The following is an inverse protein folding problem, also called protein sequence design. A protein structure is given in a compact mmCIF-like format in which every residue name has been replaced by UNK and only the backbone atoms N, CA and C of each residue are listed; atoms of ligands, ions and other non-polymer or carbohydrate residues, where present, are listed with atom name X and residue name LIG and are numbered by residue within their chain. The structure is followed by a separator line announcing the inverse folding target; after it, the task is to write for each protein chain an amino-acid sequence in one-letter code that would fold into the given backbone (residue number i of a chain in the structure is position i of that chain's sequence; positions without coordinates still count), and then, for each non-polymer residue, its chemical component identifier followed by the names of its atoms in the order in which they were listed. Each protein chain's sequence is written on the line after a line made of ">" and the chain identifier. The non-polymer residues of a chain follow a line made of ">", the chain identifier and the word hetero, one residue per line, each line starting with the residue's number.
data_IF_565727725177
#
_entry.id   IF_565727725177
#
_cell.length_a   1.000
_cell.length_b   1.000
_cell.length_c   1.000
_cell.angle_alpha   90.00
_cell.angle_beta   90.00
_cell.angle_gamma   90.00
#
_symmetry.space_group_name_H-M   'P 1'
#
loop_
_entity.id
_entity.type
_entity.pdbx_description
1 polymer ?
#
# COMPACT_ATOMS: atom_id res chain seq x y z
N UNK A 1 27.19 48.98 3.95
CA UNK A 1 26.50 48.80 4.88
C UNK A 1 26.65 47.30 5.28
N UNK A 2 27.44 46.76 6.12
CA UNK A 2 27.35 45.57 6.74
C UNK A 2 26.94 45.80 8.06
N UNK A 3 25.67 44.87 8.26
CA UNK A 3 25.38 45.17 9.50
C UNK A 3 25.80 43.27 10.35
N UNK A 4 26.78 43.98 11.39
CA UNK A 4 27.23 42.84 12.47
C UNK A 4 26.40 42.58 13.26
N UNK A 5 25.92 41.35 13.58
CA UNK A 5 24.67 41.02 14.80
C UNK A 5 25.51 40.19 15.64
N UNK A 6 25.78 40.56 17.06
CA UNK A 6 26.40 40.01 18.06
C UNK A 6 25.14 39.42 18.76
N UNK A 7 25.76 37.55 19.13
CA UNK A 7 24.48 36.80 19.44
C UNK A 7 25.50 37.05 21.06
N UNK A 8 24.40 37.34 22.04
CA UNK A 8 24.46 36.75 23.17
C UNK A 8 25.06 35.39 23.89
N UNK A 9 26.13 34.75 24.60
CA UNK A 9 26.45 34.00 24.85
C UNK A 9 25.11 33.32 26.41
N UNK A 10 24.48 32.23 26.43
CA UNK A 10 23.74 31.91 27.30
C UNK A 10 24.51 31.15 28.47
N UNK A 11 25.05 31.13 28.97
CA UNK A 11 25.79 30.81 30.02
C UNK A 11 24.64 29.82 30.97
N UNK A 12 24.50 28.50 30.86
CA UNK A 12 23.69 27.58 31.25
C UNK A 12 24.38 26.91 32.83
N UNK A 13 23.31 27.41 33.88
CA UNK A 13 23.90 27.08 35.37
C UNK A 13 22.94 25.81 35.31
N UNK A 14 23.56 24.74 35.55
CA UNK A 14 23.00 23.44 36.14
C UNK A 14 22.73 23.72 37.90
N UNK A 15 21.94 23.83 37.86
CA UNK A 15 20.99 23.69 39.29
C UNK A 15 20.52 22.03 39.58
N UNK A 16 21.31 21.37 40.06
CA UNK A 16 20.78 19.96 40.36
C UNK A 16 19.60 20.09 41.55
N UNK A 17 18.41 19.48 41.00
CA UNK A 17 17.15 19.37 41.27
C UNK A 17 17.18 17.84 41.74
N UNK A 18 16.47 17.66 43.41
CA UNK A 18 16.34 16.22 43.47
C UNK A 18 15.36 15.41 42.66
N UNK A 19 16.08 14.27 42.21
CA UNK A 19 15.23 12.86 41.89
C UNK A 19 14.25 12.92 42.95
N UNK A 20 13.01 13.33 42.81
CA UNK A 20 11.98 12.45 43.50
C UNK A 20 10.78 13.14 43.15
N UNK A 21 9.97 11.90 41.73
CA UNK A 21 8.90 11.96 41.57
C UNK A 21 8.83 11.24 39.97
N UNK A 22 8.47 10.12 39.97
CA UNK A 22 8.09 9.36 38.99
C UNK A 22 7.35 8.10 38.43
N UNK A 23 6.39 8.22 39.45
CA UNK A 23 5.14 7.02 39.42
C UNK A 23 3.80 7.80 39.20
N UNK A 24 3.81 8.97 38.92
CA UNK A 24 2.25 9.36 38.90
C UNK A 24 2.14 9.79 37.47
N UNK A 25 3.37 9.82 36.30
CA UNK A 25 2.91 10.20 35.07
C UNK A 25 2.90 8.61 34.16
N UNK A 26 3.26 7.75 34.66
CA UNK A 26 2.68 5.98 33.75
C UNK A 26 1.57 6.19 34.12
N UNK A 27 0.41 6.37 35.26
CA UNK A 27 -0.82 6.17 35.20
C UNK A 27 -1.46 7.14 34.08
N UNK A 28 -1.38 8.70 34.35
CA UNK A 28 -2.05 9.17 33.14
C UNK A 28 -1.97 8.85 31.61
N UNK A 29 -0.81 8.67 31.33
CA UNK A 29 -0.54 7.92 29.60
C UNK A 29 -1.07 6.41 29.78
N UNK A 30 -1.39 6.12 30.73
CA UNK A 30 -2.39 5.01 30.13
C UNK A 30 -4.11 4.76 30.14
N UNK A 31 -4.68 6.51 30.89
CA UNK A 31 -5.72 6.66 31.13
C UNK A 31 -6.16 7.15 30.14
N UNK A 32 -5.17 8.01 29.29
CA UNK A 32 -5.33 8.97 28.35
C UNK A 32 -5.42 7.94 27.03
N UNK A 33 -4.47 6.85 26.96
CA UNK A 33 -4.79 5.79 25.93
C UNK A 33 -5.92 5.25 25.68
N UNK A 34 -6.48 4.91 26.88
CA UNK A 34 -8.22 4.40 27.24
C UNK A 34 -8.94 5.21 27.22
N UNK A 35 -8.98 6.48 27.37
CA UNK A 35 -9.75 7.62 26.79
C UNK A 35 -9.63 7.77 25.01
N UNK A 36 -8.63 7.97 24.80
CA UNK A 36 -8.61 7.89 23.10
C UNK A 36 -9.45 6.96 22.78
N UNK A 37 -8.93 5.39 22.74
CA UNK A 37 -9.60 4.12 22.48
C UNK A 37 -11.01 4.23 22.59
N UNK A 38 -12.29 5.30 23.48
CA UNK A 38 -13.39 4.74 23.86
C UNK A 38 -14.16 5.99 23.08
N UNK A 39 -13.37 7.35 22.60
CA UNK A 39 -14.38 7.61 21.18
C UNK A 39 -14.25 7.28 19.90
N UNK A 40 -15.73 6.92 19.80
CA UNK A 40 -16.50 6.02 18.56
C UNK A 40 -15.64 6.92 17.28
N UNK A 41 -14.97 5.84 16.69
CA UNK A 41 -14.10 6.25 15.68
C UNK A 41 -15.37 7.02 14.16
N UNK A 42 -14.95 8.03 13.55
CA UNK A 42 -15.64 8.26 12.67
C UNK A 42 -15.11 7.10 11.64
N UNK A 43 -15.90 6.83 10.28
CA UNK A 43 -16.13 5.97 8.98
C UNK A 43 -14.63 6.82 8.62
N UNK A 44 -14.94 8.18 8.27
CA UNK A 44 -13.69 8.74 7.54
C UNK A 44 -12.63 8.84 8.46
N UNK A 45 -12.25 8.95 9.61
CA UNK A 45 -11.09 8.77 10.83
C UNK A 45 -10.42 7.55 9.97
N UNK A 46 -11.49 6.18 9.58
CA UNK A 46 -10.91 4.90 9.50
C UNK A 46 -10.02 5.22 8.14
N UNK A 47 -11.13 5.51 7.39
CA UNK A 47 -10.64 5.70 5.94
C UNK A 47 -9.42 6.21 5.82
N UNK A 48 -9.09 7.27 6.72
CA UNK A 48 -7.93 8.15 6.63
C UNK A 48 -6.53 8.02 7.26
N UNK A 49 -7.26 7.13 8.69
CA UNK A 49 -6.36 6.19 8.99
C UNK A 49 -5.81 5.09 8.43
N UNK A 50 -6.55 4.36 7.42
CA UNK A 50 -6.16 3.46 6.96
C UNK A 50 -4.36 3.11 5.83
N UNK A 51 -3.64 2.87 6.40
CA UNK A 51 -1.95 3.21 5.91
C UNK A 51 -2.05 1.90 5.13
N UNK A 52 -1.26 2.27 3.33
CA UNK A 52 -1.07 1.31 2.56
C UNK A 52 0.47 0.90 2.75
N UNK A 53 0.89 -0.20 2.24
CA UNK A 53 2.27 -0.70 2.31
C UNK A 53 3.23 0.43 1.47
N UNK A 54 4.20 0.25 2.08
CA UNK A 54 5.07 1.09 1.50
C UNK A 54 5.12 1.08 0.27
N UNK A 55 5.56 2.40 -0.29
CA UNK A 55 5.22 2.71 -1.80
C UNK A 55 4.05 3.03 -2.69
N UNK A 56 3.19 2.08 -2.14
CA UNK A 56 1.85 2.32 -2.12
C UNK A 56 1.37 3.47 -2.46
N UNK A 57 0.21 3.54 -3.78
CA UNK A 57 -0.40 5.49 -3.16
C UNK A 57 -2.48 4.59 -2.64
N UNK A 58 -2.48 6.11 -1.84
CA UNK A 58 -3.73 5.57 -1.37
C UNK A 58 -4.36 6.25 -2.02
N UNK A 59 -5.62 5.89 -2.37
CA UNK A 59 -7.18 6.64 -2.59
C UNK A 59 -8.48 6.26 -2.05
N UNK A 60 -8.91 7.36 -1.43
CA UNK A 60 -10.35 7.06 -1.16
C UNK A 60 -11.18 7.63 -1.81
N UNK A 61 -12.31 6.47 -1.76
CA UNK A 61 -13.31 7.37 -2.40
C UNK A 61 -14.73 6.67 -1.34
N UNK A 62 -15.78 7.95 -1.69
CA UNK A 62 -16.71 8.44 -0.70
C UNK A 62 -18.37 8.30 -1.09
N UNK A 63 -19.09 8.02 -0.88
CA UNK A 63 -20.44 7.92 -1.65
C UNK A 63 -21.15 8.47 -0.04
N UNK A 64 -22.25 9.27 -0.35
CA UNK A 64 -22.92 9.67 0.92
C UNK A 64 -22.00 10.95 1.65
N UNK A 65 -22.90 11.40 2.50
CA UNK A 65 -21.94 12.12 3.30
C UNK A 65 -21.80 11.93 4.77
N UNK A 66 -21.12 11.97 5.26
CA UNK A 66 -20.41 11.25 7.16
C UNK A 66 -21.54 12.51 8.04
N UNK A 67 -22.81 12.51 8.08
CA UNK A 67 -23.37 13.43 8.71
C UNK A 67 -24.57 12.74 10.09
N UNK A 68 -24.22 11.95 10.50
CA UNK A 68 -24.85 11.19 11.13
C UNK A 68 -26.57 10.86 10.92
N UNK A 69 -26.52 10.37 9.73
CA UNK A 69 -28.21 10.18 9.59
C UNK A 69 -28.75 11.65 8.90
N UNK A 70 -28.59 12.50 8.84
CA UNK A 70 -29.16 13.66 8.78
C UNK A 70 -29.82 13.94 7.32
N UNK A 71 -31.32 14.07 6.95
CA UNK A 71 -31.92 14.20 6.00
C UNK A 71 -31.93 15.63 5.48
N UNK A 72 -31.24 16.64 5.81
CA UNK A 72 -31.34 17.61 5.92
C UNK A 72 -30.67 18.15 4.19
N UNK A 73 -30.23 16.65 3.71
CA UNK A 73 -29.48 16.67 2.61
C UNK A 73 -30.12 16.14 1.52
N UNK A 74 -30.36 15.75 0.45
CA UNK A 74 -31.09 14.59 -0.43
C UNK A 74 -29.88 14.08 -1.09
N UNK A 75 -29.68 12.73 -0.81
CA UNK A 75 -28.00 12.47 -1.05
C UNK A 75 -28.45 11.29 -2.11
N UNK A 76 -28.81 11.19 -3.03
CA UNK A 76 -29.37 10.04 -4.00
C UNK A 76 -28.58 9.17 -4.33
N UNK A 77 -28.58 7.75 -4.02
CA UNK A 77 -27.33 6.66 -4.72
C UNK A 77 -27.51 6.81 -6.19
N UNK A 78 -26.02 6.28 -6.46
CA UNK A 78 -25.65 5.94 -8.01
C UNK A 78 -25.78 5.15 -8.26
N UNK A 79 -26.48 4.35 -9.26
CA UNK A 79 -26.37 3.02 -10.21
C UNK A 79 -25.80 3.81 -11.63
N UNK A 80 -24.94 2.90 -11.44
CA UNK A 80 -24.02 2.88 -13.07
C UNK A 80 -25.00 2.63 -14.56
N UNK A 81 -24.68 3.55 -15.23
CA UNK A 81 -25.95 3.25 -16.61
C UNK A 81 -26.07 1.52 -17.02
N UNK A 82 -26.79 1.42 -17.89
CA UNK A 82 -27.34 0.24 -18.21
C UNK A 82 -27.63 -1.55 -17.10
N UNK A 83 -27.54 -0.60 -16.00
CA UNK A 83 -27.86 -1.51 -14.72
C UNK A 83 -29.42 -1.25 -14.29
N UNK A 84 -30.16 -2.05 -14.19
CA UNK A 84 -31.18 -2.25 -13.26
C UNK A 84 -31.65 -2.98 -12.16
N UNK A 85 -31.69 -1.83 -11.31
CA UNK A 85 -32.02 -3.33 -10.17
C UNK A 85 -33.04 -3.91 -10.57
N UNK A 86 -33.38 -5.40 -10.33
CA UNK A 86 -34.30 -6.66 -10.77
C UNK A 86 -35.43 -5.89 -9.87
N UNK A 87 -36.21 -6.88 -9.84
CA UNK A 87 -37.88 -6.49 -8.93
C UNK A 87 -37.81 -6.67 -7.76
N UNK A 88 -36.58 -6.35 -6.88
CA UNK A 88 -35.98 -5.93 -5.27
C UNK A 88 -36.11 -4.83 -5.16
N UNK A 89 -36.36 -3.83 -6.03
CA UNK A 89 -36.80 -2.16 -6.07
C UNK A 89 -37.80 -2.00 -6.62
N UNK A 90 -38.98 -2.01 -5.64
CA UNK A 90 -40.62 -2.37 -6.40
C UNK A 90 -40.77 -0.27 -6.78
N UNK A 91 -40.08 0.41 -6.46
CA UNK A 91 -39.99 1.69 -7.11
C UNK A 91 -39.29 3.02 -7.30
N UNK A 92 -38.06 2.33 -8.13
CA UNK A 92 -37.34 2.97 -9.33
C UNK A 92 -36.21 3.63 -9.01
N UNK A 93 -35.68 3.52 -7.49
CA UNK A 93 -34.38 4.70 -7.54
C UNK A 93 -33.01 3.90 -6.92
N UNK A 94 -32.20 4.09 -6.49
CA UNK A 94 -30.86 3.73 -5.70
C UNK A 94 -31.02 3.40 -3.81
N UNK A 95 -31.98 4.34 -3.66
CA UNK A 95 -32.53 4.85 -2.50
C UNK A 95 -32.06 6.22 -2.35
N UNK A 96 -32.01 6.62 -1.28
CA UNK A 96 -31.51 7.78 -0.82
C UNK A 96 -30.58 7.54 0.40
N UNK A 97 -29.18 8.61 0.64
CA UNK A 97 -28.72 8.17 1.69
C UNK A 97 -29.47 8.91 2.91
N UNK A 98 -29.30 8.78 3.88
CA UNK A 98 -29.99 9.01 5.61
C UNK A 98 -31.80 8.84 5.39
N UNK A 99 -31.81 8.37 4.70
CA UNK A 99 -33.92 7.84 4.52
C UNK A 99 -33.72 6.53 4.99
N UNK A 100 -34.69 6.69 5.64
CA UNK A 100 -35.55 5.43 6.52
C UNK A 100 -36.62 5.17 6.06
N UNK A 101 -36.69 4.18 5.11
CA UNK A 101 -37.76 3.50 4.09
C UNK A 101 -37.66 1.90 4.61
N UNK A 102 -38.91 1.93 4.87
CA UNK A 102 -39.85 0.33 5.52
C UNK A 102 -39.63 -0.26 3.59
N UNK A 103 -39.48 -1.39 3.71
CA UNK A 103 -39.82 -2.29 2.68
C UNK A 103 -38.63 -1.98 1.17
N UNK A 104 -37.57 -1.14 1.57
CA UNK A 104 -36.63 -0.38 0.39
C UNK A 104 -35.71 -0.80 0.62
N UNK A 105 -35.05 -1.57 -0.28
CA UNK A 105 -33.67 -1.46 -0.27
C UNK A 105 -32.91 -0.40 -0.93
N UNK A 106 -31.42 0.17 -0.70
CA UNK A 106 -30.38 1.30 -0.85
C UNK A 106 -29.34 0.45 -1.88
N UNK A 107 -28.75 1.25 -2.56
CA UNK A 107 -28.00 0.81 -3.69
C UNK A 107 -27.18 1.98 -4.02
N UNK A 108 -26.13 1.51 -4.37
CA UNK A 108 -24.73 2.15 -4.67
C UNK A 108 -23.52 1.63 -5.60
N UNK A 109 -22.92 2.28 -6.93
CA UNK A 109 -21.85 1.80 -7.46
C UNK A 109 -20.59 2.76 -7.48
N UNK A 110 -19.71 1.84 -6.74
CA UNK A 110 -18.06 2.34 -6.83
C UNK A 110 -17.64 1.98 -8.06
N UNK A 111 -16.85 3.20 -8.48
CA UNK A 111 -15.97 3.03 -9.67
C UNK A 111 -14.16 2.93 -9.55
N UNK A 112 -14.11 1.59 -9.69
CA UNK A 112 -12.48 1.27 -9.25
C UNK A 112 -11.78 1.08 -10.62
N UNK A 113 -10.99 1.65 -10.55
CA UNK A 113 -9.48 1.99 -11.91
C UNK A 113 -8.56 0.95 -11.07
N UNK A 114 -8.53 0.22 -12.36
CA UNK A 114 -6.84 -0.52 -12.60
C UNK A 114 -6.68 -1.49 -10.91
N UNK A 115 -5.33 -1.70 -10.85
CA UNK A 115 -5.18 -2.67 -9.63
C UNK A 115 -5.47 -2.58 -8.18
N UNK A 116 -5.90 -3.20 -7.52
CA UNK A 116 -5.85 -2.88 -5.89
C UNK A 116 -5.19 -3.85 -4.88
N UNK A 117 -4.05 -3.67 -4.44
CA UNK A 117 -3.46 -4.56 -3.45
C UNK A 117 -3.96 -4.72 -2.19
N UNK A 118 -4.87 -4.11 -2.19
CA UNK A 118 -5.68 -4.02 -0.23
C UNK A 118 -6.04 -3.02 -0.28
N UNK A 119 -6.73 -2.80 1.29
CA UNK A 119 -7.70 -1.81 1.17
C UNK A 119 -8.58 -1.71 2.36
N UNK A 120 -9.61 -0.78 2.79
CA UNK A 120 -10.80 -1.27 3.93
C UNK A 120 -11.80 -0.74 3.08
N UNK A 121 -12.80 -1.83 3.39
CA UNK A 121 -14.43 -0.70 2.83
C UNK A 121 -14.98 -0.36 4.86
N UNK A 122 -15.45 0.70 4.44
CA UNK A 122 -16.37 1.15 5.39
C UNK A 122 -17.54 1.56 5.38
N UNK A 123 -18.52 1.54 5.90
CA UNK A 123 -20.02 1.84 6.01
C UNK A 123 -20.61 2.08 7.22
N UNK A 124 -21.47 3.15 7.24
CA UNK A 124 -22.07 3.74 8.45
C UNK A 124 -23.41 3.64 8.24
N UNK A 125 -23.93 2.12 8.50
CA UNK A 125 -25.12 1.70 8.85
C UNK A 125 -25.94 2.05 9.99
N UNK A 126 -27.84 2.06 10.31
CA UNK A 126 -28.43 2.03 11.41
C UNK A 126 -29.89 1.48 10.81
N UNK A 127 -29.97 -0.26 11.94
CA UNK A 127 -30.64 -0.76 11.33
C UNK A 127 -32.30 -0.10 11.95
N UNK A 128 -33.38 -0.10 11.55
CA UNK A 128 -34.48 -0.18 12.47
C UNK A 128 -34.86 -0.51 13.32
N UNK A 129 -35.68 -0.31 14.19
CA UNK A 129 -36.68 -1.37 15.23
C UNK A 129 -35.90 -2.65 15.76
N UNK A 130 -34.60 -2.77 15.66
CA UNK A 130 -33.56 -3.89 15.85
C UNK A 130 -34.37 -5.26 14.32
N UNK A 131 -34.24 -4.57 13.63
CA UNK A 131 -34.09 -5.39 11.88
C UNK A 131 -32.66 -5.35 12.03
N UNK A 132 -32.80 -6.74 12.21
CA UNK A 132 -31.22 -7.99 12.08
C UNK A 132 -31.02 -8.78 10.94
N UNK A 133 -32.09 -8.68 10.09
CA UNK A 133 -32.56 -9.93 9.12
C UNK A 133 -32.15 -8.93 7.41
N UNK A 134 -31.66 -7.36 7.66
CA UNK A 134 -30.74 -7.02 6.82
C UNK A 134 -30.07 -7.76 5.82
N UNK A 135 -29.39 -7.63 4.49
CA UNK A 135 -28.30 -8.53 4.00
C UNK A 135 -27.34 -7.00 3.48
N UNK A 136 -26.44 -7.17 4.05
CA UNK A 136 -25.28 -6.02 2.90
C UNK A 136 -24.77 -6.99 1.72
N UNK A 137 -24.76 -6.80 0.19
CA UNK A 137 -24.51 -7.49 -0.58
C UNK A 137 -23.06 -6.55 -1.70
N UNK A 138 -22.23 -7.03 -2.12
CA UNK A 138 -21.43 -6.78 -2.73
C UNK A 138 -21.54 -7.64 -4.17
N UNK A 139 -21.28 -6.70 -5.39
CA UNK A 139 -20.55 -7.60 -6.64
C UNK A 139 -21.44 -6.38 -7.80
N UNK A 140 -22.16 -7.47 -9.16
CA UNK A 140 -22.32 -6.65 -10.27
C UNK A 140 -23.61 -6.66 -9.81
N UNK A 141 -24.29 -6.01 -10.14
CA UNK A 141 -25.95 -5.69 -10.27
C UNK A 141 -26.74 -6.25 -11.86
N UNK A 142 -27.76 -6.94 -11.59
CA UNK A 142 -28.63 -7.38 -12.69
C UNK A 142 -28.27 -6.89 -13.75
N UNK A 143 -27.99 -7.12 -15.28
CA UNK A 143 -28.41 -6.66 -16.32
C UNK A 143 -29.83 -6.00 -16.30
N UNK A 144 -30.90 -7.63 -16.44
CA UNK A 144 -32.06 -7.55 -16.67
C UNK A 144 -32.86 -7.70 -15.30
N UNK A 145 -34.18 -6.95 -15.54
CA UNK A 145 -35.20 -6.68 -14.19
C UNK A 145 -35.68 -7.87 -13.74
N UNK A 146 -35.37 -9.06 -14.47
CA UNK A 146 -36.12 -10.55 -14.11
C UNK A 146 -34.91 -11.52 -13.29
N UNK A 147 -33.87 -10.88 -13.32
CA UNK A 147 -32.52 -11.88 -13.12
C UNK A 147 -32.26 -11.48 -11.49
N UNK A 148 -32.87 -12.53 -10.62
CA UNK A 148 -33.10 -12.27 -9.32
C UNK A 148 -31.84 -12.92 -8.58
N UNK A 149 -30.84 -13.36 -9.66
CA UNK A 149 -29.48 -13.78 -9.61
C UNK A 149 -28.50 -13.27 -9.77
N UNK A 150 -28.64 -11.69 -9.65
CA UNK A 150 -28.03 -11.13 -10.09
C UNK A 150 -26.63 -11.15 -9.67
N UNK A 151 -25.49 -10.87 -10.43
CA UNK A 151 -24.08 -11.66 -10.37
C UNK A 151 -23.48 -10.87 -8.67
N UNK A 152 -23.98 -11.32 -7.59
CA UNK A 152 -23.44 -11.20 -6.17
C UNK A 152 -22.69 -12.10 -5.91
N UNK A 153 -21.31 -11.65 -5.53
CA UNK A 153 -20.26 -12.37 -5.38
C UNK A 153 -20.16 -12.50 -4.00
N UNK A 154 -20.62 -12.23 -3.11
CA UNK A 154 -21.28 -12.23 -1.63
C UNK A 154 -22.12 -11.46 -0.61
N UNK A 155 -22.70 -11.82 0.02
CA UNK A 155 -22.86 -10.93 1.22
C UNK A 155 -23.39 -11.95 2.39
N UNK A 156 -23.66 -10.67 3.49
CA UNK A 156 -23.91 -11.62 4.67
C UNK A 156 -24.84 -10.39 5.76
N UNK A 157 -26.01 -11.10 6.82
CA UNK A 157 -26.59 -10.44 7.04
C UNK A 157 -26.04 -9.38 7.97
N UNK A 158 -26.36 -8.16 8.33
CA UNK A 158 -25.95 -7.20 9.34
C UNK A 158 -25.70 -7.20 10.39
N UNK A 159 -26.70 -8.29 10.46
CA UNK A 159 -25.93 -8.70 11.97
C UNK A 159 -24.70 -9.66 12.50
N UNK A 160 -25.47 -10.61 11.45
CA UNK A 160 -23.71 -11.62 11.72
C UNK A 160 -22.68 -10.62 11.28
N UNK A 161 -22.12 -9.24 10.23
CA UNK A 161 -21.19 -8.50 10.09
C UNK A 161 -21.30 -7.63 11.63
N UNK A 162 -22.15 -7.49 12.16
CA UNK A 162 -21.91 -7.00 13.60
C UNK A 162 -21.15 -7.81 14.87
N UNK A 163 -21.37 -9.36 14.68
CA UNK A 163 -20.77 -10.02 15.47
C UNK A 163 -19.40 -10.94 15.25
N UNK A 164 -19.60 -11.06 13.79
CA UNK A 164 -18.37 -11.63 13.18
C UNK A 164 -17.01 -11.45 13.39
N UNK A 165 -15.91 -12.20 13.18
CA UNK A 165 -14.16 -11.27 13.64
C UNK A 165 -14.17 -11.25 12.17
N UNK A 166 -14.15 -11.08 11.24
CA UNK A 166 -13.51 -10.40 9.83
C UNK A 166 -14.33 -8.80 9.99
N UNK A 167 -15.50 -8.11 10.70
CA UNK A 167 -15.54 -6.88 10.22
C UNK A 167 -15.13 -6.34 11.82
N UNK A 168 -14.66 -4.81 12.34
CA UNK A 168 -14.09 -4.26 12.89
C UNK A 168 -15.94 -3.51 13.00
N UNK A 169 -16.16 -2.90 14.38
CA UNK A 169 -17.77 -2.32 14.52
C UNK A 169 -17.22 -1.32 15.63
N UNK A 170 -17.40 0.33 15.08
CA UNK A 170 -17.50 1.21 16.33
C UNK A 170 -18.56 1.85 16.11
N UNK A 171 -19.63 1.60 17.26
CA UNK A 171 -21.44 1.59 17.03
C UNK A 171 -22.03 1.41 15.79
N UNK A 172 -22.20 2.31 14.67
CA UNK A 172 -23.29 2.52 13.28
C UNK A 172 -21.99 2.21 12.49
N UNK A 173 -20.61 2.32 12.60
CA UNK A 173 -19.39 2.40 11.23
C UNK A 173 -18.81 0.27 11.60
N UNK A 174 -19.63 0.38 10.36
CA UNK A 174 -18.99 -1.32 10.09
C UNK A 174 -17.87 -0.87 9.26
N UNK A 175 -16.44 -1.84 9.35
CA UNK A 175 -15.26 -1.47 8.58
C UNK A 175 -14.80 -3.15 8.47
N UNK A 176 -13.99 -3.30 6.83
CA UNK A 176 -13.07 -4.55 7.12
C UNK A 176 -12.33 -4.86 6.08
N UNK A 177 -11.61 -5.16 6.14
CA UNK A 177 -9.98 -5.13 4.68
C UNK A 177 -10.76 -5.87 3.65
N UNK A 178 -10.50 -5.72 2.51
CA UNK A 178 -10.67 -6.13 0.99
C UNK A 178 -10.13 -7.55 0.83
N UNK A 179 -9.35 -7.88 1.41
CA UNK A 179 -8.68 -9.00 1.49
C UNK A 179 -9.01 -10.23 2.26
N UNK A 180 -9.94 -9.53 3.75
CA UNK A 180 -10.49 -10.35 4.95
C UNK A 180 -12.31 -10.74 4.31
N UNK A 181 -12.56 -10.28 3.39
CA UNK A 181 -14.20 -9.98 3.19
C UNK A 181 -13.99 -11.41 1.89
N UNK A 182 -14.08 -12.32 2.62
CA UNK A 182 -14.85 -13.48 1.78
C UNK A 182 -15.84 -13.66 1.29
N UNK A 183 -16.00 -13.87 0.05
CA UNK A 183 -16.88 -14.04 -1.10
C UNK A 183 -17.17 -15.60 -0.64
N UNK A 184 -18.38 -15.75 -0.40
CA UNK A 184 -19.32 -16.84 0.20
C UNK A 184 -20.17 -17.00 -1.27
N UNK A 185 -20.03 -18.27 -1.91
CA UNK A 185 -20.69 -18.91 -3.15
C UNK A 185 -22.08 -18.42 -2.54
N UNK A 186 -22.75 -18.04 -2.90
CA UNK A 186 -23.88 -17.77 -2.53
C UNK A 186 -25.38 -18.95 -3.38
N UNK A 187 -24.65 -19.72 -4.02
CA UNK A 187 -25.44 -21.17 -4.70
C UNK A 187 -24.35 -21.90 -5.70
N UNK A 188 -24.28 -22.86 -5.76
CA UNK A 188 -23.63 -23.91 -6.22
C UNK A 188 -23.07 -23.57 -7.89
N UNK A 189 -23.72 -22.10 -8.28
CA UNK A 189 -23.16 -21.71 -9.57
C UNK A 189 -22.01 -20.74 -9.04
N UNK A 190 -20.73 -21.21 -9.11
CA UNK A 190 -19.69 -20.42 -8.70
C UNK A 190 -19.74 -18.74 -9.57
N UNK A 191 -19.74 -17.86 -8.88
CA UNK A 191 -19.65 -16.57 -9.39
C UNK A 191 -18.35 -16.76 -10.36
N UNK A 192 -18.95 -16.57 -11.58
CA UNK A 192 -18.11 -16.20 -12.62
C UNK A 192 -18.14 -14.96 -12.95
N UNK A 193 -16.35 -14.06 -12.85
CA UNK A 193 -16.42 -12.81 -13.33
C UNK A 193 -16.85 -12.48 -14.97
N UNK A 194 -18.01 -12.16 -15.32
CA UNK A 194 -19.00 -12.44 -16.75
C UNK A 194 -17.03 -12.68 -17.76
N UNK A 195 -16.94 -13.58 -18.70
CA UNK A 195 -16.24 -13.91 -19.37
C UNK A 195 -14.21 -14.12 -18.96
N UNK A 196 -14.83 -14.38 -17.66
CA UNK A 196 -13.11 -14.66 -17.34
C UNK A 196 -13.34 -16.32 -17.13
N UNK A 197 -11.71 -17.27 -17.78
CA UNK A 197 -11.43 -18.45 -17.49
C UNK A 197 -11.29 -18.32 -16.06
N UNK A 198 -12.24 -19.18 -14.91
CA UNK A 198 -12.75 -19.08 -13.86
C UNK A 198 -11.11 -19.08 -12.82
N UNK A 199 -10.76 -17.68 -12.98
CA UNK A 199 -10.16 -17.88 -11.22
C UNK A 199 -11.20 -17.38 -10.28
N UNK A 200 -10.66 -18.35 -9.11
CA UNK A 200 -12.11 -18.93 -7.90
C UNK A 200 -11.59 -17.38 -7.36
N UNK A 201 -13.08 -16.31 -7.46
CA UNK A 201 -12.43 -14.86 -6.44
C UNK A 201 -13.13 -15.44 -5.25
N UNK A 202 -11.55 -15.26 -4.24
CA UNK A 202 -11.94 -15.41 -2.74
C UNK A 202 -12.57 -14.66 -1.99
N UNK A 203 -11.96 -13.04 -2.37
CA UNK A 203 -11.92 -11.90 -1.53
C UNK A 203 -12.73 -10.57 -2.12
N UNK A 204 -13.29 -9.98 -1.66
CA UNK A 204 -13.65 -8.53 -2.45
C UNK A 204 -12.89 -7.50 -2.99
N UNK A 205 -11.18 -7.86 -2.41
CA UNK A 205 -9.84 -7.63 -3.76
C UNK A 205 -9.99 -8.17 -4.48
N UNK A 206 -9.60 -9.30 -4.89
CA UNK A 206 -9.61 -10.26 -5.77
C UNK A 206 -11.11 -10.33 -6.98
N UNK A 207 -11.70 -9.58 -6.29
CA UNK A 207 -12.94 -9.00 -7.24
C UNK A 207 -12.60 -8.04 -7.83
N UNK A 208 -12.13 -7.23 -7.33
CA UNK A 208 -11.88 -5.84 -7.87
C UNK A 208 -11.12 -6.24 -8.63
N UNK A 209 -9.74 -6.33 -8.75
CA UNK A 209 -8.40 -6.94 -9.59
C UNK A 209 -8.93 -7.89 -10.46
N UNK A 210 -9.62 -8.96 -10.63
CA UNK A 210 -10.60 -9.53 -11.71
C UNK A 210 -11.08 -8.64 -12.73
N UNK A 211 -11.03 -7.31 -12.36
CA UNK A 211 -11.80 -6.58 -13.33
C UNK A 211 -13.55 -6.23 -12.94
N UNK A 212 -13.66 -6.59 -11.83
CA UNK A 212 -15.28 -6.74 -11.24
C UNK A 212 -15.85 -6.81 -12.63
N UNK A 213 -17.19 -5.94 -12.71
CA UNK A 213 -18.23 -5.84 -13.76
C UNK A 213 -17.44 -4.57 -14.68
N UNK A 214 -16.28 -4.72 -15.46
CA UNK A 214 -15.59 -3.87 -15.79
C UNK A 214 -15.52 -2.19 -14.79
N UNK A 215 -14.65 -2.93 -13.76
CA UNK A 215 -13.89 -1.68 -13.11
C UNK A 215 -14.93 -1.08 -12.25
N UNK A 216 -16.28 -1.58 -11.89
CA UNK A 216 -17.32 -1.02 -10.97
C UNK A 216 -17.22 -1.89 -10.17
N UNK A 217 -17.97 -1.69 -8.58
CA UNK A 217 -18.48 -2.84 -7.54
C UNK A 217 -19.47 -1.91 -7.24
N UNK A 218 -20.62 -3.04 -7.13
CA UNK A 218 -21.99 -2.46 -7.23
C UNK A 218 -22.01 -2.99 -5.90
N UNK A 219 -22.73 -2.36 -4.70
CA UNK A 219 -23.16 -2.53 -3.11
C UNK A 219 -24.72 -2.27 -2.72
N UNK A 220 -25.29 -3.06 -2.34
CA UNK A 220 -26.87 -3.03 -2.09
C UNK A 220 -26.63 -3.90 -0.67
N UNK A 221 -27.92 -3.37 0.07
CA UNK A 221 -28.25 -2.86 1.40
C UNK A 221 -29.97 -3.33 1.22
N UNK A 222 -30.26 -4.75 1.56
CA UNK A 222 -31.70 -5.03 1.81
C UNK A 222 -32.29 -4.55 2.54
N UNK A 223 -33.60 -3.82 2.86
CA UNK A 223 -34.49 -3.55 3.46
C UNK A 223 -34.41 -2.48 4.91
N UNK A 224 -34.88 -2.33 5.69
CA UNK A 224 -34.95 -1.19 7.43
C UNK A 224 -34.02 -0.93 7.74
N UNK A 225 -32.68 -0.24 6.48
CA UNK A 225 -31.19 -0.28 6.94
C UNK A 225 -31.45 1.37 6.53
N UNK A 226 -31.12 2.23 6.98
CA UNK A 226 -30.49 3.74 7.30
C UNK A 226 -28.97 3.41 6.88
N UNK A 227 -28.13 4.09 5.27
CA UNK A 227 -27.05 4.46 5.47
C UNK A 227 -26.68 5.70 5.12
N UNK A 228 -25.98 6.40 6.08
CA UNK A 228 -24.69 7.81 6.27
C UNK A 228 -24.09 7.84 4.77
N UNK A 229 -23.43 7.10 5.01
CA UNK A 229 -22.05 6.89 3.91
C UNK A 229 -21.54 5.51 3.70
N UNK A 230 -20.80 5.38 2.39
CA UNK A 230 -19.80 4.08 2.34
C UNK A 230 -18.63 4.65 1.89
N UNK A 231 -17.35 4.18 1.97
CA UNK A 231 -16.46 4.41 1.38
C UNK A 231 -15.56 3.39 1.28
N UNK A 232 -14.34 3.61 0.50
CA UNK A 232 -13.71 2.85 0.29
C UNK A 232 -11.92 3.27 0.44
N UNK A 233 -11.24 2.67 1.27
CA UNK A 233 -9.38 3.20 1.42
C UNK A 233 -8.93 2.38 0.18
N UNK A 234 -8.45 2.32 -0.92
CA UNK A 234 -7.51 1.89 -1.58
C UNK A 234 -6.28 1.40 -2.18
N UNK A 235 -4.99 0.51 -1.68
CA UNK A 235 -4.20 0.62 -1.77
C UNK A 235 -3.85 0.13 -3.38
N UNK A 236 -2.73 0.69 -3.71
CA UNK A 236 -2.72 0.95 -5.30
C UNK A 236 -1.23 0.22 -5.58
N UNK A 237 -0.74 0.22 -6.37
CA UNK A 237 0.72 0.19 -6.73
C UNK A 237 1.07 0.68 -7.37
N UNK A 238 2.37 1.61 -7.50
CA UNK A 238 2.52 2.34 -8.62
C UNK A 238 2.58 2.46 -9.91
N UNK A 239 1.91 3.29 -10.49
CA UNK A 239 1.25 3.46 -11.92
C UNK A 239 2.17 2.94 -12.69
N UNK A 240 3.86 3.38 -12.65
CA UNK A 240 4.78 3.05 -13.01
C UNK A 240 5.86 2.49 -12.46
N UNK A 241 6.27 1.13 -12.71
CA UNK A 241 7.41 0.29 -12.48
C UNK A 241 8.30 0.72 -12.72
N UNK A 242 8.88 0.96 -11.24
CA UNK A 242 10.36 1.21 -11.65
C UNK A 242 11.74 0.66 -10.48
N UNK A 243 12.75 0.35 -10.68
CA UNK A 243 13.80 -0.06 -10.03
C UNK A 243 14.47 1.25 -8.98
N UNK A 244 15.28 0.42 -8.06
CA UNK A 244 16.23 1.29 -7.15
C UNK A 244 17.32 1.36 -8.29
N UNK A 245 17.70 2.22 -8.49
CA UNK A 245 19.43 2.61 -8.76
C UNK A 245 20.43 3.40 -7.93
N UNK A 246 21.64 2.89 -8.07
CA UNK A 246 22.58 3.16 -6.69
C UNK A 246 23.67 4.11 -7.80
N UNK A 247 24.28 5.37 -7.39
CA UNK A 247 25.23 5.58 -8.12
C UNK A 247 26.77 5.58 -7.14
N UNK A 248 27.30 5.63 -8.25
CA UNK A 248 28.81 5.31 -7.58
C UNK A 248 29.12 7.04 -6.77
N UNK A 249 29.73 6.50 -5.58
CA UNK A 249 30.21 7.77 -4.50
C UNK A 249 31.58 7.69 -5.29
N UNK A 250 32.03 8.93 -5.30
CA UNK A 250 32.98 9.57 -5.63
C UNK A 250 33.76 10.11 -4.39
N UNK A 251 34.78 9.62 -3.83
CA UNK A 251 36.35 9.91 -2.91
C UNK A 251 36.70 10.49 -3.30
N UNK A 252 37.13 11.74 -2.94
CA UNK A 252 38.41 12.37 -2.89
C UNK A 252 39.71 11.95 -2.75
N UNK A 253 40.07 10.97 -2.64
CA UNK A 253 41.33 10.20 -1.59
C UNK A 253 42.21 8.60 -2.80
N UNK A 254 43.15 9.51 -2.59
CA UNK A 254 43.77 8.23 -3.70
C UNK A 254 43.89 6.67 -3.17
N UNK A 255 43.16 6.81 -1.57
CA UNK A 255 43.36 5.56 -0.94
C UNK A 255 42.04 4.52 -1.20
N UNK A 256 41.71 4.99 -2.48
CA UNK A 256 40.10 4.35 -3.25
C UNK A 256 40.61 3.19 -4.16
N UNK A 257 41.83 3.45 -4.87
CA UNK A 257 42.01 2.32 -6.08
C UNK A 257 41.61 1.00 -5.48
N UNK A 258 40.50 0.11 -6.50
CA UNK A 258 40.35 -1.31 -6.12
C UNK A 258 38.99 -1.44 -5.57
N UNK A 259 38.25 -0.40 -5.03
CA UNK A 259 37.24 -0.37 -4.35
C UNK A 259 36.21 0.41 -5.12
N UNK A 260 34.95 -0.13 -4.92
CA UNK A 260 33.76 0.35 -6.03
C UNK A 260 32.87 0.68 -4.13
N UNK A 261 32.32 1.96 -4.49
CA UNK A 261 31.15 2.20 -3.33
C UNK A 261 29.90 2.58 -3.99
N UNK A 262 29.06 1.99 -4.35
CA UNK A 262 27.39 2.33 -4.37
C UNK A 262 26.80 3.37 -3.50
N UNK A 263 25.50 3.97 -3.48
CA UNK A 263 25.43 4.46 -2.27
C UNK A 263 23.88 5.45 -2.66
N UNK A 264 22.36 5.12 -2.21
CA UNK A 264 21.26 5.72 -2.72
C UNK A 264 21.71 7.54 -2.38
N UNK A 265 22.18 7.79 -1.72
CA UNK A 265 22.42 9.35 -1.07
C UNK A 265 23.62 10.13 -1.44
N UNK A 266 24.44 9.30 -3.13
CA UNK A 266 25.88 9.67 -3.47
C UNK A 266 26.11 10.81 -3.76
N UNK A 267 24.43 11.56 -4.07
CA UNK A 267 24.62 12.98 -4.31
C UNK A 267 23.54 14.06 -3.37
N UNK A 268 24.22 15.22 -3.46
CA UNK A 268 23.27 16.10 -2.58
C UNK A 268 21.67 16.46 -2.94
N UNK A 269 21.58 16.56 -4.13
CA UNK A 269 20.40 17.29 -5.37
C UNK A 269 19.49 16.04 -4.73
N UNK A 270 18.55 16.42 -4.07
CA UNK A 270 16.88 15.67 -3.97
C UNK A 270 16.15 15.05 -4.99
N UNK A 271 16.30 15.62 -6.17
CA UNK A 271 16.06 15.24 -7.32
C UNK A 271 16.66 14.32 -8.05
N UNK A 272 17.86 13.66 -7.45
CA UNK A 272 18.66 12.90 -7.72
C UNK A 272 18.92 11.85 -6.69
N UNK A 273 18.16 11.57 -5.69
CA UNK A 273 18.04 10.45 -4.82
C UNK A 273 17.64 9.26 -5.40
N UNK A 274 18.51 7.83 -5.04
CA UNK A 274 17.47 6.63 -5.55
C UNK A 274 15.93 6.76 -4.41
N UNK A 275 14.84 6.04 -4.99
CA UNK A 275 13.70 5.76 -3.70
C UNK A 275 13.72 4.56 -3.26
N UNK A 276 14.31 3.51 -2.52
CA UNK A 276 14.02 2.55 -2.25
C UNK A 276 12.40 1.68 -2.56
N UNK A 277 11.20 2.80 -1.94
CA UNK A 277 10.03 2.32 -1.78
C UNK A 277 9.66 1.79 -3.09
N UNK A 278 9.63 2.66 -4.07
CA UNK A 278 9.04 2.79 -5.06
C UNK A 278 9.88 2.57 -6.72
N UNK A 279 11.29 2.69 -5.96
CA UNK A 279 12.21 3.16 -7.22
C UNK A 279 12.03 4.26 -7.65
N UNK A 280 13.40 4.56 -8.44
CA UNK A 280 13.63 6.37 -8.87
C UNK A 280 14.21 6.00 -10.35
N UNK A 281 14.00 5.00 -11.19
CA UNK A 281 14.71 4.28 -12.45
C UNK A 281 13.54 3.78 -13.25
N UNK A 282 12.58 4.25 -14.33
CA UNK A 282 11.39 3.27 -14.71
C UNK A 282 12.52 1.99 -15.21
N UNK A 283 11.85 1.25 -15.58
CA UNK A 283 12.76 -0.29 -15.75
C UNK A 283 12.58 -0.41 -17.51
N UNK A 284 12.28 0.38 -17.97
CA UNK A 284 12.52 0.04 -19.48
C UNK A 284 13.70 1.16 -19.68
N UNK A 285 14.44 1.71 -18.86
CA UNK A 285 15.52 2.63 -19.05
C UNK A 285 16.84 1.49 -18.82
N UNK A 286 17.45 1.72 -19.78
CA UNK A 286 18.65 1.07 -20.08
C UNK A 286 20.19 1.24 -18.89
N UNK A 287 20.32 0.66 -18.32
CA UNK A 287 21.58 0.70 -17.03
C UNK A 287 22.50 -0.68 -17.24
N UNK A 288 23.59 0.07 -16.91
CA UNK A 288 24.44 -1.61 -16.41
C UNK A 288 24.23 -1.98 -15.33
N UNK A 289 24.44 -3.39 -14.79
CA UNK A 289 23.83 -3.94 -13.35
C UNK A 289 24.58 -4.11 -12.73
N UNK A 290 24.57 -3.88 -11.20
CA UNK A 290 25.69 -4.17 -10.21
C UNK A 290 25.54 -5.78 -10.09
N UNK A 291 26.47 -6.41 -10.15
CA UNK A 291 26.56 -7.68 -10.05
C UNK A 291 27.76 -7.81 -8.58
N UNK A 292 27.51 -8.82 -7.97
CA UNK A 292 28.04 -8.60 -6.58
C UNK A 292 28.82 -10.54 -6.58
N UNK A 293 30.19 -10.64 -6.44
CA UNK A 293 30.17 -12.51 -5.91
C UNK A 293 30.29 -12.12 -4.10
N UNK A 294 29.65 -12.80 -3.73
CA UNK A 294 29.72 -12.43 -2.25
C UNK A 294 31.25 -12.97 -1.68
N UNK A 295 31.85 -12.36 -0.84
CA UNK A 295 32.84 -13.11 0.05
C UNK A 295 33.26 -12.55 1.41
N UNK A 296 34.36 -12.90 2.14
CA UNK A 296 34.69 -12.94 3.60
C UNK A 296 35.93 -12.03 3.28
N UNK A 297 36.38 -11.20 2.41
CA UNK A 297 37.48 -10.02 2.02
C UNK A 297 37.08 -9.13 3.71
N UNK A 298 38.52 -9.14 4.12
CA UNK A 298 38.44 -7.97 5.18
C UNK A 298 38.15 -6.86 4.62
N UNK A 299 37.34 -6.03 5.72
CA UNK A 299 36.94 -4.38 4.88
C UNK A 299 38.48 -3.91 4.99
N UNK A 300 38.75 -3.10 3.70
CA UNK A 300 40.04 -2.28 4.10
C UNK A 300 39.77 -1.15 4.51
N UNK A 301 40.34 -1.24 6.10
CA UNK A 301 40.45 -0.36 7.17
C UNK A 301 41.30 0.77 6.27
N UNK A 302 40.22 1.85 6.28
CA UNK A 302 41.02 3.19 6.12
C UNK A 302 41.37 3.83 7.43
N UNK A 303 42.93 4.20 6.92
CA UNK A 303 43.44 5.03 8.28
C UNK A 303 42.85 6.03 8.78
N UNK A 304 41.76 6.62 8.58
CA UNK A 304 40.79 7.65 9.52
C UNK A 304 39.63 6.58 9.88
N UNK A 305 39.74 5.20 9.99
CA UNK A 305 38.43 4.51 10.77
C UNK A 305 36.94 4.81 10.14
N UNK A 306 36.79 5.91 9.31
CA UNK A 306 35.35 6.66 8.97
C UNK A 306 34.35 5.74 8.40
N UNK A 307 35.16 5.10 6.53
CA UNK A 307 33.92 5.39 5.89
C UNK A 307 33.89 3.56 5.05
N UNK A 308 34.50 2.45 5.63
CA UNK A 308 33.85 1.73 4.49
C UNK A 308 32.80 0.54 5.81
N UNK A 309 33.32 0.50 7.17
CA UNK A 309 32.71 -0.71 8.16
C UNK A 309 31.05 -0.52 8.44
N UNK A 310 30.36 0.53 7.58
CA UNK A 310 29.00 0.68 7.77
C UNK A 310 28.00 0.00 6.18
N UNK A 311 28.94 -0.36 5.04
CA UNK A 311 28.71 -0.05 3.83
C UNK A 311 29.62 -1.66 2.86
N UNK A 312 30.49 -2.22 3.62
CA UNK A 312 31.28 -3.21 3.22
C UNK A 312 30.55 -4.51 3.33
N UNK A 313 30.33 -5.66 1.82
CA UNK A 313 29.80 -6.54 1.44
C UNK A 313 31.27 -7.45 1.53
N UNK A 314 32.13 -7.73 1.71
CA UNK A 314 32.97 -8.38 1.88
C UNK A 314 33.66 -9.37 0.43
N UNK A 315 32.39 -8.53 -0.60
CA UNK A 315 32.75 -9.31 -1.90
C UNK A 315 33.16 -8.60 -3.21
N UNK A 316 33.27 -8.92 -4.27
CA UNK A 316 33.97 -8.64 -5.42
C UNK A 316 32.67 -7.72 -5.87
N UNK A 317 32.43 -6.24 -6.91
CA UNK A 317 31.47 -5.94 -7.57
C UNK A 317 31.75 -5.63 -8.71
N UNK A 318 31.19 -5.81 -9.93
CA UNK A 318 31.60 -5.40 -11.14
C UNK A 318 30.12 -5.24 -11.89
N UNK A 319 30.46 -3.94 -13.19
CA UNK A 319 28.93 -3.75 -13.36
C UNK A 319 28.97 -4.08 -14.83
N UNK A 320 27.79 -4.46 -15.38
CA UNK A 320 27.93 -5.02 -16.90
C UNK A 320 27.72 -4.03 -17.95
N UNK A 321 27.55 -4.31 -19.23
CA UNK A 321 26.71 -3.54 -19.96
C UNK A 321 25.43 -2.83 -19.80
N UNK A 322 25.04 -1.81 -20.38
CA UNK A 322 23.53 -1.16 -19.78
C UNK A 322 22.47 -1.91 -20.21
N UNK A 323 21.94 -1.92 -19.76
CA UNK A 323 20.99 -3.61 -19.99
C UNK A 323 19.02 -2.57 -19.58
N UNK A 324 18.17 -3.26 -20.12
CA UNK A 324 16.72 -2.25 -19.52
C UNK A 324 16.26 -3.59 -18.27
N UNK A 325 16.29 -2.92 -17.34
CA UNK A 325 15.24 -3.92 -15.89
C UNK A 325 14.34 -4.44 -16.40
N UNK A 326 13.77 -3.97 -17.12
CA UNK A 326 12.32 -5.20 -17.39
C UNK A 326 12.18 -6.09 -18.16
N UNK A 327 13.85 -6.22 -19.11
CA UNK A 327 14.02 -7.24 -20.04
C UNK A 327 14.18 -8.82 -19.07
N UNK A 328 14.40 -8.56 -17.64
CA UNK A 328 14.13 -9.73 -16.59
C UNK A 328 12.67 -9.96 -15.81
N UNK A 329 12.19 -11.35 -16.13
CA UNK A 329 11.05 -11.39 -15.28
C UNK A 329 11.24 -11.67 -14.29
N UNK A 330 12.39 -12.73 -13.87
CA UNK A 330 12.26 -12.56 -12.44
C UNK A 330 13.73 -12.74 -11.76
N UNK A 331 14.12 -12.06 -10.47
CA UNK A 331 15.72 -12.41 -10.09
C UNK A 331 16.68 -12.95 -10.19
N UNK A 332 15.66 -14.32 -10.93
CA UNK A 332 16.84 -15.67 -11.17
C UNK A 332 17.53 -15.37 -12.21
N UNK A 333 16.74 -14.72 -13.19
CA UNK A 333 17.06 -13.86 -14.96
C UNK A 333 18.13 -12.95 -14.57
N UNK A 334 18.48 -12.42 -13.86
CA UNK A 334 19.02 -11.45 -13.75
C UNK A 334 20.49 -11.69 -12.58
N UNK A 335 20.09 -12.91 -12.04
CA UNK A 335 21.12 -13.31 -11.26
C UNK A 335 22.11 -14.84 -12.10
N UNK A 336 21.18 -14.89 -13.06
CA UNK A 336 21.77 -15.84 -14.45
C UNK A 336 22.49 -14.88 -15.22
N UNK A 337 22.21 -13.52 -15.44
CA UNK A 337 22.79 -12.61 -16.08
C UNK A 337 24.63 -12.46 -15.37
N UNK A 338 24.44 -12.03 -14.28
CA UNK A 338 25.65 -11.53 -13.75
C UNK A 338 26.59 -12.94 -13.74
N UNK A 339 25.76 -13.88 -13.75
CA UNK A 339 27.00 -15.23 -13.37
C UNK A 339 27.36 -15.88 -14.95
N UNK A 340 26.39 -15.34 -16.24
CA UNK A 340 26.95 -15.33 -17.28
C UNK A 340 28.22 -14.72 -17.47
N UNK A 341 27.96 -13.22 -16.88
CA UNK A 341 28.81 -12.21 -17.31
C UNK A 341 30.20 -12.56 -16.68
N UNK A 342 30.22 -13.19 -15.30
CA UNK A 342 31.37 -12.57 -14.64
C UNK A 342 31.74 -14.44 -14.24
N UNK A 343 30.85 -15.19 -14.56
CA UNK A 343 31.48 -16.85 -14.01
C UNK A 343 30.41 -16.84 -12.94
N UNK A 344 30.63 -18.70 -12.28
CA UNK A 344 29.76 -18.78 -11.43
C UNK A 344 30.71 -18.29 -9.93
N UNK A 345 28.89 -17.79 -9.04
CA UNK A 345 28.81 -17.25 -7.87
C UNK A 345 28.86 -15.92 -7.57
N UNK A 346 28.79 -15.39 -9.04
CA UNK A 346 27.75 -13.97 -9.23
C UNK A 346 26.56 -13.82 -9.46
N UNK A 347 26.04 -12.93 -8.59
CA UNK A 347 24.46 -12.46 -8.44
C UNK A 347 24.14 -10.97 -8.24
N UNK A 348 23.35 -10.69 -8.90
CA UNK A 348 22.80 -8.99 -8.79
C UNK A 348 23.18 -8.57 -7.27
N UNK A 349 23.64 -7.28 -6.90
CA UNK A 349 23.75 -6.81 -6.06
C UNK A 349 22.42 -6.17 -5.12
N UNK A 350 22.89 -6.60 -4.58
CA UNK A 350 21.56 -6.10 -3.04
C UNK A 350 21.40 -4.40 -2.62
N UNK A 351 20.50 -3.69 -2.39
CA UNK A 351 20.56 -2.79 -1.55
C UNK A 351 21.52 -2.72 -0.62
N UNK A 352 20.68 -3.84 0.83
CA UNK A 352 21.18 -4.07 1.55
C UNK A 352 22.37 -5.10 1.97
N UNK A 353 23.23 -5.54 0.75
CA UNK A 353 24.57 -5.92 0.99
C UNK A 353 26.18 -5.64 1.25
N UNK A 354 25.83 -3.98 1.94
CA UNK A 354 26.42 -3.29 2.87
C UNK A 354 26.31 -3.40 3.89
N UNK A 355 24.81 -3.51 4.48
CA UNK A 355 24.44 -3.65 5.41
C UNK A 355 22.95 -2.70 5.49
N UNK A 356 22.74 -1.57 6.60
CA UNK A 356 21.49 -0.73 7.13
C UNK A 356 21.51 0.14 6.14
N UNK A 357 22.64 1.06 5.57
CA UNK A 357 22.87 2.08 4.91
C UNK A 357 22.50 3.04 3.54
N UNK A 358 21.63 1.81 3.03
CA UNK A 358 21.11 1.89 1.36
C UNK A 358 22.27 1.85 0.71
N UNK A 359 23.11 1.37 0.47
CA UNK A 359 24.55 1.40 -0.18
C UNK A 359 25.19 -0.35 0.01
N UNK A 360 26.26 -0.30 -0.97
CA UNK A 360 27.06 -1.40 -0.89
C UNK A 360 28.72 -1.09 -1.46
N UNK A 361 29.51 -1.96 -0.92
CA UNK A 361 31.04 -1.73 -1.24
C UNK A 361 31.66 -3.09 -1.19
N UNK A 362 32.80 -2.91 -2.00
CA UNK A 362 33.21 -4.34 -2.34
C UNK A 362 34.44 -4.13 -3.06
N UNK A 363 35.22 -4.83 -3.20
CA UNK A 363 36.65 -4.58 -4.47
C UNK A 363 35.88 -4.76 -5.74
N UNK A 364 36.47 -3.76 -6.58
CA UNK A 364 36.34 -3.61 -8.15
C UNK A 364 36.71 -2.39 -8.96
N UNK A 365 36.55 -2.22 -10.22
CA UNK A 365 36.96 -0.92 -10.77
C UNK A 365 35.82 0.46 -10.98
N UNK A 366 36.27 0.98 -9.69
CA UNK A 366 35.27 2.46 -9.74
C UNK A 366 35.47 3.16 -10.90
N UNK A 367 36.36 2.94 -11.93
CA UNK A 367 36.38 3.66 -13.43
C UNK A 367 35.48 3.79 -14.30
N UNK A 368 35.04 1.97 -14.22
CA UNK A 368 33.77 1.45 -14.89
C UNK A 368 32.55 1.60 -14.57
N UNK A 369 32.60 2.83 -13.63
CA UNK A 369 30.88 2.89 -13.18
C UNK A 369 31.18 4.35 -12.89
N UNK A 370 30.38 5.22 -14.41
CA UNK A 370 30.20 6.65 -14.37
C UNK A 370 28.57 7.09 -14.19
N UNK A 371 28.03 5.97 -14.10
CA UNK A 371 26.44 6.42 -13.78
C UNK A 371 25.66 5.46 -12.76
N UNK A 372 24.66 5.79 -13.00
CA UNK A 372 23.90 4.83 -12.14
C UNK A 372 23.93 3.08 -12.34
N UNK A 373 23.39 2.52 -11.75
CA UNK A 373 23.30 1.36 -11.66
C UNK A 373 22.41 0.09 -11.21
N UNK A 374 21.48 -0.85 -11.99
CA UNK A 374 20.14 -1.49 -11.19
C UNK A 374 21.08 -2.38 -10.33
N UNK A 375 20.31 -2.45 -9.05
CA UNK A 375 20.29 -3.02 -7.65
C UNK A 375 19.52 -3.70 -7.37
N UNK A 376 19.36 -4.89 -7.09
CA UNK A 376 17.90 -5.92 -6.21
C UNK A 376 18.07 -5.30 -4.92
N UNK A 377 16.36 -5.10 -4.49
CA UNK A 377 15.64 -4.62 -3.22
C UNK A 377 14.60 -5.64 -2.66
N UNK A 378 15.26 -7.03 -2.21
CA UNK A 378 14.04 -7.97 -1.70
C UNK A 378 13.25 -7.63 -0.63
N UNK A 379 13.47 -6.54 -0.12
CA UNK A 379 11.99 -6.31 1.01
C UNK A 379 11.05 -5.37 0.40
N UNK A 380 11.31 -4.50 -0.62
CA UNK A 380 10.67 -3.49 -1.35
C UNK A 380 10.07 -3.99 -2.71
N UNK A 381 9.06 -4.77 -2.69
CA UNK A 381 8.23 -5.38 -3.85
C UNK A 381 7.88 -4.30 -4.55
N UNK A 382 8.10 -2.92 -4.50
CA UNK A 382 7.71 -2.28 -5.48
C UNK A 382 8.53 -1.08 -5.97
N UNK A 383 9.95 -1.77 -5.32
CA UNK A 383 11.32 -1.05 -5.84
C UNK A 383 11.99 -1.74 -6.59
N UNK A 384 11.49 -2.61 -7.31
CA UNK A 384 12.77 -3.38 -8.12
C UNK A 384 12.15 -3.91 -9.31
N UNK A 385 12.19 -4.17 -10.28
CA UNK A 385 12.10 -4.07 -11.47
C UNK A 385 11.87 -5.98 -12.07
N UNK A 386 11.91 -6.61 -10.93
CA UNK A 386 12.14 -8.46 -11.65
C UNK A 386 11.26 -8.82 -10.41
N UNK A 387 10.47 -10.12 -10.53
CA UNK A 387 9.56 -10.42 -9.58
C UNK A 387 10.22 -11.70 -8.78
N UNK A 388 10.18 -11.91 -7.47
CA UNK A 388 10.39 -12.60 -6.70
C UNK A 388 10.13 -14.19 -6.70
N UNK A 389 10.44 -15.05 -8.18
CA UNK A 389 10.42 -16.06 -8.43
C UNK A 389 8.52 -16.70 -9.07
#
# INVERSE_FOLDING_TARGET
>A
MRLSVAVPAVVLILTSAPLGLGLAAIGQASADRQRLESIPRTGMAILNAHACGEGETKQVLVLGVEDDFSPARSESGFIRPGRTHGAFLPRGGAGEYDQVNVDQGFADSFKVEGPVSGGVFVIRARSLNGSENDTLNFGALAREPNDVTGGWIGGDLLSALRTGETWGVDGNVLHANLEDMELRDLGEGRASAEGSDREVVQSLKDYLNAGGAGGWLDVFIQDDTAIDFMGLALCRPPAVRKGVTLMPVRSPGPEQHGLVHLACHAVRDPDRRCNPYVGDTVCAARLPVACIRPGDLPSPVQASGRIVTGHWSGGDIAVTEPVSGDQFRTVGEVEAFCARRFGPGWRIAALHDGGRNQSVSGRGDPATITDRVWVDIADQPHGTCWARQ
#
